data_IF_636600764113
#
_entry.id   IF_636600764113
#
_cell.length_a   1.000
_cell.length_b   1.000
_cell.length_c   1.000
_cell.angle_alpha   90.00
_cell.angle_beta   90.00
_cell.angle_gamma   90.00
#
_symmetry.space_group_name_H-M   'P 1'
#
loop_
_entity.id
_entity.type
_entity.pdbx_description
1 polymer ?
#
# COMPACT_ATOMS: atom_id res chain seq x y z
N UNK A 1 -10.21 -36.71 1.05
CA UNK A 1 -9.56 -35.71 0.64
C UNK A 1 -8.49 -35.11 1.53
N UNK A 2 -7.12 -35.21 1.18
CA UNK A 2 -5.99 -35.49 1.46
C UNK A 2 -5.57 -34.28 2.80
N UNK A 3 -4.91 -35.19 3.69
CA UNK A 3 -4.13 -34.59 4.69
C UNK A 3 -2.96 -33.56 4.17
N UNK A 4 -3.24 -32.06 3.79
CA UNK A 4 -1.88 -31.25 3.87
C UNK A 4 -1.49 -30.95 5.08
N UNK A 5 0.13 -31.17 4.90
CA UNK A 5 0.72 -30.46 6.23
C UNK A 5 0.35 -30.63 7.63
N UNK A 6 0.93 -31.28 8.17
CA UNK A 6 1.07 -31.86 9.88
C UNK A 6 0.93 -30.34 10.81
N UNK A 7 0.36 -29.20 10.44
CA UNK A 7 -0.71 -28.45 11.38
C UNK A 7 -1.39 -28.90 12.32
N UNK A 8 -1.49 -29.17 13.53
CA UNK A 8 -1.94 -28.82 14.90
C UNK A 8 -3.53 -28.59 14.27
N UNK A 9 -4.42 -29.24 14.47
CA UNK A 9 -6.08 -28.96 14.07
C UNK A 9 -6.59 -27.32 14.94
N UNK A 10 -6.31 -27.18 16.12
CA UNK A 10 -5.83 -25.94 16.59
C UNK A 10 -5.25 -24.91 15.70
N UNK A 11 -4.36 -25.12 15.61
CA UNK A 11 -3.57 -23.90 14.23
C UNK A 11 -4.44 -23.89 13.16
N UNK A 12 -4.62 -24.79 12.83
CA UNK A 12 -5.99 -24.62 11.54
C UNK A 12 -7.23 -24.28 11.83
N UNK A 13 -7.73 -24.35 13.09
CA UNK A 13 -8.74 -23.72 13.44
C UNK A 13 -8.66 -22.01 13.57
N UNK A 14 -7.82 -21.85 13.87
CA UNK A 14 -7.25 -20.45 14.43
C UNK A 14 -7.03 -19.40 12.99
N UNK A 15 -6.57 -20.42 12.28
CA UNK A 15 -6.37 -19.73 11.16
C UNK A 15 -8.02 -19.83 10.28
N UNK A 16 -8.44 -20.80 10.01
CA UNK A 16 -10.24 -20.21 9.85
C UNK A 16 -11.03 -19.29 10.69
N UNK A 17 -10.67 -19.53 11.78
CA UNK A 17 -11.33 -18.17 12.27
C UNK A 17 -11.25 -16.94 11.92
N UNK A 18 -9.48 -16.56 12.01
CA UNK A 18 -8.81 -15.39 11.63
C UNK A 18 -9.00 -15.16 10.01
N UNK A 19 -9.36 -15.82 9.05
CA UNK A 19 -9.66 -15.67 7.64
C UNK A 19 -11.18 -15.68 8.05
N UNK A 20 -12.03 -15.62 8.57
CA UNK A 20 -13.46 -15.24 8.99
C UNK A 20 -14.26 -16.13 8.38
N UNK A 21 -13.54 -17.89 8.23
CA UNK A 21 -14.39 -18.83 7.20
C UNK A 21 -15.62 -19.79 7.85
N UNK A 22 -15.57 -19.26 9.66
CA UNK A 22 -16.73 -20.06 9.65
C UNK A 22 -17.90 -19.30 9.90
N UNK A 23 -17.88 -17.89 9.82
CA UNK A 23 -18.74 -16.64 9.25
C UNK A 23 -19.11 -16.67 7.79
N UNK A 24 -18.35 -17.18 7.23
CA UNK A 24 -18.04 -16.68 5.48
C UNK A 24 -19.21 -17.57 4.85
N UNK A 25 -20.05 -18.88 5.15
CA UNK A 25 -21.06 -19.85 5.07
C UNK A 25 -22.30 -18.60 4.72
N UNK A 26 -22.08 -17.70 5.79
CA UNK A 26 -23.84 -17.15 5.71
C UNK A 26 -23.81 -16.44 4.76
N UNK A 27 -25.28 -15.39 4.70
CA UNK A 27 -25.33 -14.68 3.80
C UNK A 27 -24.48 -13.29 3.81
N UNK A 28 -24.41 -12.62 2.39
CA UNK A 28 -22.87 -11.43 2.57
C UNK A 28 -23.68 -9.86 3.34
N UNK A 29 -23.37 -9.77 4.13
CA UNK A 29 -23.76 -8.90 5.04
C UNK A 29 -24.34 -7.46 4.20
N UNK A 30 -24.61 -6.71 4.38
CA UNK A 30 -24.68 -4.93 3.77
C UNK A 30 -23.43 -4.41 3.66
N UNK A 31 -22.62 -4.15 4.43
CA UNK A 31 -21.12 -3.92 4.39
C UNK A 31 -20.00 -4.26 3.34
N UNK A 32 -20.52 -6.13 3.82
CA UNK A 32 -19.77 -7.28 2.85
C UNK A 32 -19.93 -6.73 1.14
N UNK A 33 -21.09 -6.47 1.01
CA UNK A 33 -21.37 -6.28 -0.73
C UNK A 33 -20.99 -4.79 -1.23
N UNK A 34 -21.52 -4.03 -0.09
CA UNK A 34 -20.82 -2.15 0.07
C UNK A 34 -19.31 -2.19 -1.00
N UNK A 35 -18.48 -3.18 0.31
CA UNK A 35 -16.99 -3.15 0.07
C UNK A 35 -16.91 -4.25 -1.25
N UNK A 36 -17.58 -4.85 -1.58
CA UNK A 36 -17.86 -5.52 -2.97
C UNK A 36 -17.97 -4.60 -4.17
N UNK A 37 -18.71 -4.26 -4.07
CA UNK A 37 -19.18 -2.84 -5.03
C UNK A 37 -18.35 -1.86 -5.08
N UNK A 38 -17.38 -1.31 -4.03
CA UNK A 38 -16.60 -0.93 -4.01
C UNK A 38 -15.23 -0.86 -4.76
N UNK A 39 -14.76 -2.51 -4.45
CA UNK A 39 -13.86 -2.98 -5.61
C UNK A 39 -14.08 -2.86 -6.71
N UNK A 40 -15.22 -2.82 -7.39
CA UNK A 40 -15.73 -3.13 -8.75
C UNK A 40 -15.71 -1.63 -9.19
N UNK A 41 -16.08 -1.21 -8.66
CA UNK A 41 -15.52 0.81 -8.93
C UNK A 41 -14.56 0.80 -8.81
N UNK A 42 -13.62 0.25 -8.14
CA UNK A 42 -12.31 1.06 -8.33
C UNK A 42 -11.45 0.43 -9.41
N UNK A 43 -11.67 -1.23 -10.31
CA UNK A 43 -11.54 -1.75 -10.79
C UNK A 43 -11.87 -1.05 -12.44
N UNK A 44 -13.21 -0.48 -12.42
CA UNK A 44 -13.87 0.18 -13.40
C UNK A 44 -12.82 1.38 -13.62
N UNK A 45 -12.46 2.07 -12.41
CA UNK A 45 -12.54 3.45 -12.55
C UNK A 45 -10.59 3.46 -13.34
N UNK A 46 -10.10 2.22 -13.24
CA UNK A 46 -8.61 1.87 -13.32
C UNK A 46 -8.46 1.40 -15.22
N UNK A 47 -9.39 0.74 -15.06
CA UNK A 47 -9.68 0.42 -16.81
C UNK A 47 -9.92 1.32 -17.49
N UNK A 48 -11.05 2.55 -17.14
CA UNK A 48 -11.53 3.49 -17.92
C UNK A 48 -10.12 4.44 -17.77
N UNK A 49 -9.34 4.52 -16.97
CA UNK A 49 -8.27 5.99 -17.10
C UNK A 49 -6.62 4.71 -17.75
N UNK A 50 -6.38 3.63 -17.95
CA UNK A 50 -5.58 2.82 -18.90
C UNK A 50 -6.03 3.33 -20.33
N UNK A 51 -7.69 3.04 -20.65
CA UNK A 51 -8.39 3.87 -21.77
C UNK A 51 -8.17 5.11 -22.53
N UNK A 52 -8.51 5.70 -21.50
CA UNK A 52 -7.75 7.82 -21.63
C UNK A 52 -6.32 7.70 -21.58
N UNK A 53 -5.30 7.14 -20.91
CA UNK A 53 -4.15 7.68 -21.29
C UNK A 53 -3.25 6.60 -22.55
N UNK A 54 -3.61 5.52 -23.06
CA UNK A 54 -3.24 4.91 -24.06
C UNK A 54 -4.66 4.17 -25.09
N UNK A 55 -5.22 4.99 -25.51
CA UNK A 55 -6.82 4.37 -25.91
C UNK A 55 -6.38 3.44 -27.43
N UNK A 56 -5.43 3.14 -27.82
CA UNK A 56 -5.08 2.77 -29.47
C UNK A 56 -3.81 1.75 -28.98
N UNK A 57 -3.53 1.22 -27.71
CA UNK A 57 -2.82 -0.17 -27.83
C UNK A 57 -3.62 -1.18 -27.29
N UNK A 58 -3.40 -2.22 -28.27
CA UNK A 58 -4.80 -3.50 -28.40
C UNK A 58 -4.31 -3.82 -27.06
N UNK A 59 -3.09 -4.20 -26.52
CA UNK A 59 -3.18 -4.58 -24.70
C UNK A 59 -3.70 -3.83 -24.22
N UNK A 60 -3.33 -2.69 -23.98
CA UNK A 60 -4.30 -1.48 -22.95
C UNK A 60 -5.73 -1.87 -23.00
N UNK A 61 -6.38 -1.84 -24.36
CA UNK A 61 -7.79 -2.42 -24.46
C UNK A 61 -7.89 -3.83 -24.21
N UNK A 62 -7.10 -4.63 -24.34
CA UNK A 62 -7.80 -5.74 -23.83
C UNK A 62 -7.88 -6.15 -22.02
N UNK A 63 -6.67 -5.18 -21.49
CA UNK A 63 -6.76 -5.51 -19.85
C UNK A 63 -7.70 -4.14 -19.21
N UNK A 64 -8.05 -3.34 -19.99
CA UNK A 64 -9.26 -2.38 -19.72
C UNK A 64 -10.34 -3.19 -19.67
N UNK A 65 -10.41 -3.97 -20.36
CA UNK A 65 -11.74 -4.58 -21.25
C UNK A 65 -12.01 -5.62 -19.91
N UNK A 66 -10.62 -6.41 -19.48
CA UNK A 66 -10.49 -7.08 -18.34
C UNK A 66 -10.68 -6.57 -17.09
N UNK A 67 -10.68 -5.14 -16.63
CA UNK A 67 -10.47 -4.41 -15.17
C UNK A 67 -12.13 -4.27 -15.49
N UNK A 68 -12.70 -3.83 -16.35
CA UNK A 68 -14.26 -3.06 -16.20
C UNK A 68 -14.90 -4.23 -16.26
N UNK A 69 -14.32 -5.78 -17.07
CA UNK A 69 -15.23 -6.21 -16.80
C UNK A 69 -15.24 -7.23 -15.79
N UNK A 70 -14.62 -7.36 -14.72
CA UNK A 70 -14.31 -7.97 -13.32
C UNK A 70 -14.47 -6.81 -12.27
N UNK A 71 -14.79 -5.55 -12.79
CA UNK A 71 -15.09 -4.66 -12.19
C UNK A 71 -17.49 -5.03 -12.07
N UNK A 72 -17.58 -4.87 -13.05
CA UNK A 72 -19.06 -5.04 -13.36
C UNK A 72 -19.32 -6.23 -12.99
N UNK A 73 -18.91 -7.34 -13.12
CA UNK A 73 -18.46 -8.67 -12.31
C UNK A 73 -19.19 -8.61 -11.08
N UNK A 74 -17.94 -7.65 -9.84
CA UNK A 74 -18.02 -7.34 -8.80
C UNK A 74 -19.32 -6.69 -7.97
N UNK A 75 -19.44 -5.65 -8.70
CA UNK A 75 -20.92 -4.73 -8.98
C UNK A 75 -21.93 -5.86 -9.21
N UNK A 76 -22.40 -6.58 -10.09
CA UNK A 76 -23.91 -7.50 -10.11
C UNK A 76 -23.33 -7.91 -9.26
N UNK A 77 -22.25 -8.81 -8.91
CA UNK A 77 -22.50 -9.92 -7.57
C UNK A 77 -22.62 -9.23 -6.34
N UNK A 78 -22.49 -8.28 -5.71
CA UNK A 78 -22.46 -7.27 -5.18
C UNK A 78 -24.37 -7.11 -4.50
N UNK A 79 -25.12 -7.59 -5.85
CA UNK A 79 -26.37 -7.35 -5.62
C UNK A 79 -27.18 -8.70 -5.72
N UNK A 80 -26.46 -9.88 -5.48
CA UNK A 80 -26.82 -11.45 -5.51
C UNK A 80 -27.23 -11.76 -4.05
N UNK A 81 -28.60 -12.70 -4.01
CA UNK A 81 -28.75 -12.62 -2.80
C UNK A 81 -28.28 -13.80 -2.19
N UNK A 82 -27.99 -14.93 -3.24
CA UNK A 82 -27.27 -15.91 -2.89
C UNK A 82 -25.54 -15.74 -2.82
N UNK A 83 -25.15 -14.57 -2.55
CA UNK A 83 -23.86 -14.57 -2.05
C UNK A 83 -23.47 -14.77 -1.08
N UNK A 84 -21.96 -15.31 -0.37
CA UNK A 84 -22.01 -16.02 0.70
C UNK A 84 -20.70 -14.75 1.22
N UNK A 85 -21.01 -14.55 2.80
CA UNK A 85 -19.48 -13.52 2.95
C UNK A 85 -18.24 -14.07 2.98
N UNK A 86 -17.83 -14.93 2.05
CA UNK A 86 -16.70 -15.67 2.27
C UNK A 86 -16.16 -15.29 0.57
N UNK A 87 -17.16 -15.66 -0.42
CA UNK A 87 -17.19 -14.93 -1.37
C UNK A 87 -17.22 -13.32 -1.84
N UNK A 88 -17.84 -13.15 -0.81
CA UNK A 88 -17.89 -11.78 -0.86
C UNK A 88 -16.15 -11.14 -0.95
N UNK A 89 -15.98 -11.51 0.04
CA UNK A 89 -14.65 -11.20 0.74
C UNK A 89 -13.42 -11.39 -0.39
N UNK A 90 -13.63 -12.77 -0.80
CA UNK A 90 -12.57 -13.29 -1.78
C UNK A 90 -12.12 -12.38 -3.15
N UNK A 91 -13.67 -12.00 -3.57
CA UNK A 91 -13.67 -11.38 -4.87
C UNK A 91 -13.57 -9.50 -4.27
N UNK A 92 -13.87 -9.15 -3.48
CA UNK A 92 -13.23 -8.18 -2.69
C UNK A 92 -11.98 -7.85 -2.90
N UNK A 93 -11.36 -8.74 -2.14
CA UNK A 93 -9.92 -8.79 -2.36
C UNK A 93 -9.37 -8.96 -3.40
N UNK A 94 -9.52 -9.58 -4.49
CA UNK A 94 -9.11 -9.72 -5.44
C UNK A 94 -9.51 -8.31 -6.19
N UNK A 95 -10.51 -8.18 -6.46
CA UNK A 95 -10.80 -6.98 -6.96
C UNK A 95 -9.77 -5.77 -6.31
N UNK A 96 -9.77 -5.56 -5.61
CA UNK A 96 -9.19 -4.31 -4.56
C UNK A 96 -7.40 -4.51 -5.27
N UNK A 97 -6.89 -5.21 -4.79
CA UNK A 97 -5.51 -5.92 -5.35
C UNK A 97 -5.33 -5.45 -6.34
N UNK A 98 -6.09 -6.39 -7.79
CA UNK A 98 -6.15 -6.03 -8.73
C UNK A 98 -6.88 -4.60 -9.60
N UNK A 99 -6.79 -3.60 -8.87
CA UNK A 99 -7.13 -2.37 -8.94
C UNK A 99 -6.09 -1.63 -8.64
N UNK A 100 -5.67 -1.66 -7.40
CA UNK A 100 -4.49 -0.97 -6.99
C UNK A 100 -3.51 -1.69 -7.37
N UNK A 101 -2.92 -2.83 -7.98
CA UNK A 101 -1.60 -3.01 -8.87
C UNK A 101 -1.90 -2.19 -10.10
N UNK A 102 -3.00 -2.65 -10.40
CA UNK A 102 -2.87 -1.76 -11.71
C UNK A 102 -3.24 0.16 -12.07
N UNK A 103 -3.59 0.30 -10.92
CA UNK A 103 -3.81 2.00 -11.03
C UNK A 103 -2.27 2.02 -10.70
N UNK A 104 -1.74 1.81 -9.45
CA UNK A 104 0.25 1.99 -9.40
C UNK A 104 0.77 1.55 -10.60
N UNK A 105 0.72 0.82 -11.25
CA UNK A 105 1.37 0.67 -12.62
C UNK A 105 1.10 1.62 -13.14
N UNK A 106 0.22 1.63 -13.56
CA UNK A 106 -0.36 2.78 -14.75
C UNK A 106 0.03 4.47 -14.73
N UNK A 107 0.22 4.94 -12.89
CA UNK A 107 0.32 6.02 -12.95
C UNK A 107 1.74 6.37 -12.54
N UNK A 108 2.58 5.29 -11.94
CA UNK A 108 4.08 5.07 -11.99
C UNK A 108 4.83 4.65 -12.99
N UNK A 109 4.39 4.23 -14.19
CA UNK A 109 4.82 3.92 -15.35
C UNK A 109 4.88 4.75 -17.11
N UNK A 110 3.06 5.46 -16.93
CA UNK A 110 2.91 5.94 -17.81
C UNK A 110 2.62 7.68 -17.21
N UNK A 111 2.39 7.69 -16.07
CA UNK A 111 1.59 9.11 -16.05
C UNK A 111 2.61 9.99 -15.08
N UNK A 112 3.47 9.33 -14.52
CA UNK A 112 4.25 9.69 -13.36
C UNK A 112 5.77 9.45 -13.41
N UNK A 113 6.80 9.28 -14.14
CA UNK A 113 7.66 8.32 -14.70
C UNK A 113 8.72 9.05 -13.62
N UNK A 114 8.87 10.27 -13.21
CA UNK A 114 10.28 10.86 -12.89
C UNK A 114 9.56 11.17 -11.30
N UNK A 115 10.60 10.93 -10.22
CA UNK A 115 10.14 11.43 -8.68
C UNK A 115 9.39 13.13 -8.84
N UNK A 116 8.41 13.25 -7.92
CA UNK A 116 7.71 14.27 -7.56
C UNK A 116 7.78 15.03 -6.47
N UNK A 117 8.25 14.18 -5.49
CA UNK A 117 9.12 14.64 -4.10
C UNK A 117 9.54 15.38 -3.71
N UNK A 118 10.45 16.05 -3.04
CA UNK A 118 11.73 16.42 -2.15
C UNK A 118 12.11 14.71 -1.13
N UNK A 119 10.99 14.21 -0.56
CA UNK A 119 10.68 13.22 0.19
C UNK A 119 11.08 11.94 -0.65
N UNK A 120 11.09 11.83 -1.55
CA UNK A 120 11.33 10.40 -2.33
C UNK A 120 12.87 11.21 -2.74
N UNK A 121 13.01 11.59 -3.08
CA UNK A 121 14.64 12.54 -3.64
C UNK A 121 15.56 12.38 -1.98
N UNK A 122 15.00 12.68 -0.96
CA UNK A 122 15.47 12.80 0.03
C UNK A 122 16.29 11.59 0.54
N UNK A 123 14.84 10.33 0.34
CA UNK A 123 15.11 9.18 0.66
C UNK A 123 16.05 8.13 -0.25
N UNK A 124 15.78 8.76 -1.59
CA UNK A 124 16.90 8.01 -2.57
C UNK A 124 18.36 8.64 -1.99
N UNK A 125 18.56 10.09 -1.75
CA UNK A 125 19.49 10.41 -1.81
C UNK A 125 20.63 9.85 -0.17
N UNK A 126 19.68 9.42 1.01
CA UNK A 126 19.92 8.66 2.60
C UNK A 126 20.21 7.21 1.77
N UNK A 127 19.65 6.22 0.90
CA UNK A 127 20.23 5.53 0.41
C UNK A 127 21.52 4.99 -0.30
N UNK A 128 21.77 6.07 -1.07
CA UNK A 128 23.30 6.35 -1.92
C UNK A 128 23.86 7.01 -1.04
N UNK A 129 23.72 7.61 -0.18
CA UNK A 129 24.65 8.21 1.10
C UNK A 129 25.44 6.92 1.71
N UNK A 130 24.23 5.66 2.46
CA UNK A 130 24.84 4.57 3.17
C UNK A 130 25.40 3.64 2.41
N UNK A 131 25.18 3.38 1.33
CA UNK A 131 25.94 2.97 0.20
C UNK A 131 27.47 2.86 -0.19
N UNK A 132 27.56 4.56 0.18
CA UNK A 132 28.92 5.12 0.20
C UNK A 132 29.75 5.14 1.65
N UNK A 133 29.07 4.84 2.68
CA UNK A 133 29.32 4.51 4.04
C UNK A 133 29.30 5.96 4.59
N UNK A 134 28.33 7.21 4.37
CA UNK A 134 28.54 7.86 4.56
C UNK A 134 27.00 8.65 5.51
N UNK A 135 27.07 9.68 6.04
CA UNK A 135 25.87 10.35 6.45
C UNK A 135 24.81 10.86 5.60
N UNK A 136 23.91 11.07 5.57
CA UNK A 136 22.81 11.47 4.48
C UNK A 136 22.89 12.83 4.75
N UNK A 137 22.63 13.19 6.65
CA UNK A 137 22.27 14.24 6.78
C UNK A 137 22.89 15.50 7.09
N UNK A 138 23.89 15.21 6.09
CA UNK A 138 24.97 16.39 6.12
C UNK A 138 25.23 16.79 4.99
N UNK A 139 24.20 16.31 3.94
CA UNK A 139 24.35 16.25 2.84
C UNK A 139 22.94 16.90 1.67
N UNK A 140 23.34 17.82 1.25
CA UNK A 140 21.78 18.47 0.42
C UNK A 140 21.43 17.88 -0.86
N UNK A 141 20.08 18.31 -0.60
CA UNK A 141 19.31 16.99 -1.44
C UNK A 141 18.94 18.06 -2.97
N UNK A 142 19.36 19.00 -2.75
CA UNK A 142 19.23 20.18 -3.87
C UNK A 142 19.44 19.51 -5.36
N UNK A 143 21.22 19.44 -5.42
CA UNK A 143 21.68 18.86 -6.88
C UNK A 143 20.65 17.60 -7.69
N UNK A 144 20.52 16.33 -6.18
CA UNK A 144 19.49 15.71 -6.45
C UNK A 144 17.82 16.47 -7.30
N UNK A 145 17.25 17.15 -6.61
CA UNK A 145 16.31 18.07 -7.01
C UNK A 145 16.73 18.35 -8.23
N UNK A 146 17.39 19.20 -8.00
CA UNK A 146 17.79 20.14 -10.05
C UNK A 146 18.05 18.55 -11.06
N UNK A 147 18.86 17.58 -10.61
CA UNK A 147 19.01 16.89 -11.97
C UNK A 147 17.42 15.85 -12.31
N UNK A 148 16.44 15.97 -11.13
CA UNK A 148 15.35 15.25 -11.48
C UNK A 148 14.41 16.41 -12.14
N UNK A 149 15.07 17.48 -12.46
CA UNK A 149 14.05 18.82 -12.85
C UNK A 149 13.10 19.64 -12.28
N UNK A 150 13.14 19.46 -10.92
CA UNK A 150 11.82 20.27 -9.94
C UNK A 150 12.06 21.52 -10.14
N UNK A 151 11.23 22.02 -10.15
CA UNK A 151 10.68 23.43 -9.77
C UNK A 151 10.74 24.08 -8.70
N UNK A 152 11.55 25.08 -8.59
CA UNK A 152 11.43 25.72 -7.26
C UNK A 152 9.99 25.88 -6.21
N UNK A 153 8.90 26.11 -6.65
CA UNK A 153 8.38 25.79 -6.63
C UNK A 153 7.46 24.10 -5.23
N UNK A 154 8.61 23.27 -5.72
CA UNK A 154 8.50 22.26 -4.87
C UNK A 154 9.44 21.63 -4.00
N UNK A 155 10.13 23.18 -3.77
CA UNK A 155 10.78 22.99 -2.43
C UNK A 155 10.76 23.48 -1.00
N UNK A 156 10.89 22.76 -0.23
CA UNK A 156 10.26 23.26 1.53
C UNK A 156 10.93 24.62 1.87
N UNK A 157 9.68 25.62 1.98
CA UNK A 157 10.28 26.81 2.48
C UNK A 157 10.66 26.37 3.82
N UNK A 158 11.50 27.35 4.56
CA UNK A 158 12.04 27.75 6.15
C UNK A 158 11.29 28.00 6.59
N UNK A 159 10.96 28.88 7.45
CA UNK A 159 10.49 29.55 8.27
C UNK A 159 11.34 30.81 8.52
N UNK A 160 12.35 30.95 8.07
CA UNK A 160 12.44 32.29 7.48
C UNK A 160 12.82 32.63 6.23
N UNK A 161 12.17 31.91 5.27
CA UNK A 161 11.89 32.02 3.79
C UNK A 161 12.95 31.47 2.92
N UNK A 162 13.82 30.87 3.19
CA UNK A 162 15.01 30.23 2.77
C UNK A 162 13.76 28.97 2.34
N UNK A 163 14.88 27.82 1.69
CA UNK A 163 14.47 26.65 1.14
C UNK A 163 15.50 25.37 2.22
N UNK A 164 14.86 24.80 2.52
CA UNK A 164 15.10 23.38 3.16
C UNK A 164 15.77 22.22 2.48
N UNK A 165 16.41 22.06 2.08
CA UNK A 165 17.57 20.85 1.07
C UNK A 165 18.24 20.25 2.13
N UNK A 166 17.87 19.65 3.24
CA UNK A 166 18.41 18.52 4.35
C UNK A 166 17.42 17.89 4.44
N UNK A 167 17.58 16.12 4.38
CA UNK A 167 16.74 14.71 5.01
C UNK A 167 16.33 15.50 6.26
N UNK A 168 14.67 15.65 6.34
CA UNK A 168 14.52 15.87 7.76
C UNK A 168 13.75 14.56 8.35
N UNK A 169 13.81 13.71 7.91
CA UNK A 169 13.07 12.10 7.92
C UNK A 169 14.17 11.41 9.00
N UNK A 170 13.90 10.32 9.91
CA UNK A 170 14.52 9.68 10.86
C UNK A 170 14.97 8.64 9.78
N UNK A 171 16.21 7.62 10.48
CA UNK A 171 16.76 6.93 9.50
C UNK A 171 15.95 5.30 8.96
N UNK A 172 15.21 5.46 9.78
CA UNK A 172 14.41 4.35 8.79
C UNK A 172 13.65 4.44 7.64
N UNK A 173 13.47 6.08 7.69
CA UNK A 173 12.91 6.06 6.49
C UNK A 173 13.58 5.73 5.32
N UNK A 174 15.04 6.10 5.07
CA UNK A 174 15.81 5.16 4.12
C UNK A 174 16.55 3.64 4.21
N UNK A 175 16.67 3.70 5.49
CA UNK A 175 17.30 2.46 5.89
C UNK A 175 16.10 1.21 5.70
N UNK A 176 14.91 1.70 5.46
CA UNK A 176 13.91 0.78 5.62
C UNK A 176 13.99 -0.18 3.98
N UNK A 177 13.77 1.24 3.02
CA UNK A 177 14.11 1.19 1.75
C UNK A 177 15.55 0.02 1.17
N UNK A 178 16.84 0.46 1.89
CA UNK A 178 17.84 0.00 1.32
C UNK A 178 18.10 -1.35 0.84
N UNK A 179 17.84 -2.40 1.51
CA UNK A 179 18.04 -3.72 1.27
C UNK A 179 16.90 -3.96 -0.49
N UNK A 180 16.11 -3.91 -0.34
CA UNK A 180 15.58 -3.74 -2.37
C UNK A 180 16.13 -3.15 -2.74
N UNK A 181 16.53 -1.61 -2.64
CA UNK A 181 17.83 -0.98 -3.59
C UNK A 181 19.08 -2.27 -3.93
N UNK A 182 19.48 -2.85 -2.56
CA UNK A 182 20.64 -3.34 -2.87
C UNK A 182 20.19 -4.52 -3.68
N UNK A 183 19.43 -5.33 -3.74
CA UNK A 183 18.62 -6.88 -4.19
C UNK A 183 17.87 -6.21 -5.68
N UNK A 184 17.95 -5.22 -6.37
CA UNK A 184 18.10 -4.60 -7.45
C UNK A 184 16.45 -3.94 -7.89
N UNK A 185 15.53 -3.32 -6.80
CA UNK A 185 14.57 -2.89 -6.71
C UNK A 185 14.96 -1.51 -6.87
N UNK A 186 15.42 -0.49 -7.99
CA UNK A 186 15.63 0.65 -8.04
C UNK A 186 14.87 1.51 -8.00
N UNK A 187 13.45 1.71 -8.28
CA UNK A 187 12.58 2.65 -7.96
C UNK A 187 11.92 2.41 -6.46
N UNK A 188 11.84 3.21 -6.18
CA UNK A 188 11.98 2.84 -4.25
C UNK A 188 10.37 3.50 -3.91
N UNK A 189 9.45 3.51 -4.90
CA UNK A 189 8.16 4.03 -4.99
C UNK A 189 7.84 2.24 -4.81
N UNK A 190 8.31 1.50 -5.63
CA UNK A 190 8.31 0.04 -5.89
C UNK A 190 8.23 -0.97 -4.15
N UNK A 191 9.50 -0.11 -3.62
CA UNK A 191 9.40 -0.61 -1.92
C UNK A 191 8.07 -0.38 -1.53
N UNK A 192 8.03 1.02 -1.36
CA UNK A 192 6.72 1.54 -0.73
C UNK A 192 5.76 0.93 -0.76
N UNK A 193 5.46 0.25 -2.19
CA UNK A 193 4.43 -0.38 -2.86
C UNK A 193 4.62 -1.31 -1.81
N UNK A 194 5.33 -2.36 -2.15
CA UNK A 194 5.15 -3.37 -1.75
C UNK A 194 5.03 -3.19 0.34
N UNK A 195 5.42 -2.57 1.01
CA UNK A 195 5.17 -2.16 2.52
C UNK A 195 3.77 -1.14 2.16
N UNK A 196 2.67 -0.77 1.70
CA UNK A 196 1.60 -0.42 1.68
C UNK A 196 1.00 -2.04 0.90
N UNK A 197 0.95 -2.80 0.25
CA UNK A 197 0.56 -4.27 0.00
C UNK A 197 0.35 -4.61 1.30
N UNK A 198 1.50 -5.07 1.67
CA UNK A 198 1.72 -5.69 3.17
C UNK A 198 0.57 -5.12 4.21
N UNK A 199 0.75 -3.67 4.40
CA UNK A 199 -0.37 -3.28 5.32
C UNK A 199 -1.72 -3.40 4.98
N UNK A 200 -1.97 -3.43 3.96
CA UNK A 200 -3.80 -3.43 3.19
C UNK A 200 -3.73 -5.15 3.73
N UNK A 201 -3.31 -6.07 3.39
CA UNK A 201 -2.88 -7.32 3.39
C UNK A 201 -3.27 -7.75 5.13
N UNK A 202 -2.21 -7.24 6.04
CA UNK A 202 -2.63 -7.17 7.96
C UNK A 202 -3.93 -6.70 8.05
N UNK A 203 -4.35 -5.40 7.07
CA UNK A 203 -5.79 -4.85 7.66
C UNK A 203 -6.85 -5.41 7.16
N UNK A 204 -7.46 -6.34 5.73
CA UNK A 204 -7.88 -7.00 5.79
C UNK A 204 -8.15 -8.64 6.56
N UNK A 205 -6.90 -9.30 7.17
CA UNK A 205 -6.75 -10.04 7.77
C UNK A 205 -7.52 -9.86 9.12
N UNK A 206 -7.39 -9.10 10.02
CA UNK A 206 -7.34 -8.09 11.03
C UNK A 206 -9.23 -8.13 11.44
N UNK A 207 -9.04 -7.62 9.81
CA UNK A 207 -11.07 -6.86 10.08
C UNK A 207 -12.15 -8.04 10.00
N UNK A 208 -12.94 -8.04 11.14
CA UNK A 208 -14.78 -9.01 10.97
C UNK A 208 -14.72 -9.55 9.66
N UNK A 209 -15.19 -10.39 9.58
CA UNK A 209 -15.58 -11.10 7.84
C UNK A 209 -16.52 -10.29 7.80
N UNK A 210 -17.83 -9.76 8.12
CA UNK A 210 -18.60 -8.66 7.71
C UNK A 210 -17.86 -7.44 7.24
N UNK A 211 -17.00 -6.86 8.09
CA UNK A 211 -15.92 -5.70 7.18
C UNK A 211 -14.97 -5.97 6.40
N UNK A 212 -14.57 -6.92 6.41
CA UNK A 212 -13.43 -7.29 5.41
C UNK A 212 -13.32 -6.72 4.16
N UNK A 213 -14.48 -7.13 3.04
CA UNK A 213 -14.33 -6.64 2.15
C UNK A 213 -14.48 -4.68 2.07
N UNK A 214 -15.04 -4.33 3.32
CA UNK A 214 -14.98 -2.71 3.44
C UNK A 214 -13.75 -1.90 3.90
N UNK A 215 -12.84 -2.51 4.61
CA UNK A 215 -11.96 -2.14 5.54
C UNK A 215 -10.47 -1.80 4.22
N UNK A 216 -10.87 -1.95 3.13
CA UNK A 216 -10.07 -2.13 1.86
C UNK A 216 -10.53 -0.55 0.95
N UNK A 217 -11.36 -0.46 1.03
CA UNK A 217 -12.02 0.79 0.15
C UNK A 217 -11.32 1.86 0.58
N UNK A 218 -11.23 2.77 1.33
CA UNK A 218 -10.34 3.56 1.38
C UNK A 218 -8.67 3.91 1.38
N UNK A 219 -8.40 2.71 0.95
CA UNK A 219 -7.07 2.96 0.47
C UNK A 219 -7.06 2.35 -1.27
N UNK A 220 -8.26 2.52 -1.87
CA UNK A 220 -8.47 2.40 -3.35
C UNK A 220 -7.24 2.80 -4.31
N UNK A 221 -7.35 4.38 -4.20
CA UNK A 221 -6.82 5.45 -4.67
C UNK A 221 -5.08 5.64 -3.76
N UNK A 222 -5.05 5.37 -3.02
CA UNK A 222 -3.57 5.26 -2.27
C UNK A 222 -2.69 5.28 -3.31
N UNK A 223 -2.71 4.42 -4.29
CA UNK A 223 -1.93 3.70 -5.01
C UNK A 223 -1.32 4.80 -6.06
N UNK A 224 -1.87 6.30 -6.53
CA UNK A 224 -1.18 7.34 -7.17
C UNK A 224 -0.65 8.32 -6.10
N UNK A 225 -1.13 8.54 -4.62
CA UNK A 225 -0.12 9.16 -3.84
C UNK A 225 0.89 8.49 -3.81
N UNK A 226 1.82 6.99 -3.53
CA UNK A 226 3.18 6.32 -3.90
C UNK A 226 3.11 6.92 -5.06
N UNK A 227 2.70 6.37 -6.27
CA UNK A 227 3.11 6.80 -7.93
C UNK A 227 3.16 8.25 -7.90
N UNK A 228 3.22 9.09 -7.40
CA UNK A 228 3.49 10.58 -7.02
C UNK A 228 4.89 10.95 -6.61
N UNK A 229 5.33 10.01 -5.68
CA UNK A 229 6.73 9.92 -4.62
C UNK A 229 6.23 10.36 -3.22
N UNK A 230 4.94 10.06 -2.97
CA UNK A 230 4.84 9.83 -1.07
C UNK A 230 5.58 8.95 -0.70
N UNK A 231 6.59 8.78 -0.20
CA UNK A 231 7.04 7.69 0.27
C UNK A 231 6.77 7.22 1.90
N UNK A 232 5.93 8.53 2.07
CA UNK A 232 5.35 8.40 3.44
C UNK A 232 4.82 7.87 4.39
N UNK A 233 4.48 6.41 3.60
CA UNK A 233 3.50 5.17 4.22
C UNK A 233 3.99 3.97 4.54
N UNK A 234 5.66 3.85 4.42
CA UNK A 234 6.39 2.69 5.47
C UNK A 234 6.27 3.03 6.17
N UNK A 235 6.42 3.93 7.36
CA UNK A 235 5.81 3.81 8.93
C UNK A 235 4.92 3.08 9.49
N UNK A 236 3.60 3.35 8.64
CA UNK A 236 2.08 2.72 8.16
C UNK A 236 2.09 1.34 8.72
N UNK A 237 3.12 0.66 7.75
CA UNK A 237 2.88 -0.51 7.74
C UNK A 237 3.70 -1.51 9.67
N UNK A 238 4.79 -0.49 9.89
CA UNK A 238 5.06 -0.75 11.16
C UNK A 238 4.08 -0.57 12.23
N UNK A 239 2.86 0.63 11.90
CA UNK A 239 1.94 0.80 12.83
C UNK A 239 0.86 -0.64 13.05
N UNK A 240 0.83 -0.60 11.61
CA UNK A 240 -0.20 -1.90 11.62
C UNK A 240 0.39 -2.62 12.07
N UNK A 241 1.63 -2.91 11.89
CA UNK A 241 2.01 -4.55 12.41
C UNK A 241 2.10 -4.40 14.12
N UNK A 242 2.25 -3.02 14.58
CA UNK A 242 2.01 -2.91 15.83
C UNK A 242 0.98 -3.39 16.92
N UNK A 243 -0.39 -2.74 15.98
CA UNK A 243 -1.66 -3.23 16.18
C UNK A 243 -2.12 -4.81 16.14
N UNK A 244 -1.13 -5.43 14.99
CA UNK A 244 -1.70 -6.68 15.20
C UNK A 244 -0.93 -7.20 15.84
N UNK A 245 0.28 -6.76 16.57
CA UNK A 245 1.30 -7.85 17.61
C UNK A 245 0.67 -7.45 19.13
N UNK A 246 0.42 -6.33 19.25
CA UNK A 246 -0.24 -5.88 21.13
C UNK A 246 -0.49 -6.48 21.37
N UNK A 247 -1.56 -7.77 21.47
CA UNK A 247 -2.08 -8.68 22.26
C UNK A 247 -1.38 -9.81 22.52
N UNK A 248 -0.85 -10.69 21.62
CA UNK A 248 -0.14 -12.12 21.59
C UNK A 248 1.48 -11.93 21.66
N UNK A 249 1.98 -10.35 21.56
CA UNK A 249 3.33 -10.50 21.09
C UNK A 249 3.60 -8.73 21.46
N UNK A 250 3.75 -8.79 22.80
CA UNK A 250 3.54 -7.24 23.07
C UNK A 250 5.49 -6.72 23.05
N UNK A 251 6.46 -7.45 23.15
CA UNK A 251 7.67 -6.68 23.29
C UNK A 251 7.83 -6.90 21.38
N UNK A 252 7.33 -7.83 20.71
CA UNK A 252 7.71 -7.44 19.45
C UNK A 252 6.75 -6.07 19.18
N UNK A 253 5.62 -6.03 19.52
CA UNK A 253 4.53 -4.92 19.28
C UNK A 253 5.59 -3.42 19.73
N UNK A 254 6.10 -3.80 20.78
CA UNK A 254 7.13 -2.22 21.27
C UNK A 254 8.11 -2.31 20.00
N UNK A 255 8.72 -2.95 19.57
CA UNK A 255 9.75 -2.70 18.80
C UNK A 255 9.29 -2.00 17.76
N UNK A 256 8.31 -2.86 17.07
CA UNK A 256 7.49 -2.16 15.72
C UNK A 256 6.84 -0.45 16.18
N UNK A 257 6.66 -0.51 17.07
CA UNK A 257 6.16 1.51 17.39
C UNK A 257 8.00 1.86 17.21
N UNK A 258 8.63 1.41 17.72
CA UNK A 258 10.07 1.86 17.54
C UNK A 258 10.37 1.98 16.57
N UNK A 259 10.18 1.15 15.42
CA UNK A 259 9.64 0.98 13.96
C UNK A 259 9.18 2.19 13.25
N UNK A 260 7.96 2.00 13.70
CA UNK A 260 7.50 3.36 13.07
C UNK A 260 7.84 4.65 13.25
N UNK A 261 8.20 4.98 14.54
CA UNK A 261 8.53 5.83 15.11
C UNK A 261 9.87 6.55 14.09
N UNK A 262 11.00 5.43 14.28
CA UNK A 262 12.24 5.58 13.23
C UNK A 262 12.40 6.00 12.35
N UNK A 263 10.89 5.68 11.57
CA UNK A 263 10.68 5.96 10.22
C UNK A 263 10.16 7.10 9.57
N UNK A 264 9.18 7.55 10.69
CA UNK A 264 8.61 9.09 10.85
C UNK A 264 7.79 8.93 12.25
N UNK A 265 8.43 10.96 12.73
CA UNK A 265 8.21 11.00 13.93
C UNK A 265 6.47 11.15 14.23
N UNK A 266 5.68 11.35 13.09
CA UNK A 266 4.32 11.47 13.37
C UNK A 266 3.72 10.00 14.14
N UNK A 267 4.16 9.22 14.16
CA UNK A 267 3.57 7.64 14.65
C UNK A 267 3.79 7.63 16.00
N UNK A 268 4.52 8.84 16.55
CA UNK A 268 4.71 8.93 18.28
C UNK A 268 3.31 9.45 18.65
N UNK A 269 2.60 10.43 18.10
CA UNK A 269 1.27 10.71 17.99
C UNK A 269 0.18 10.09 18.04
N UNK A 270 0.41 8.59 17.37
CA UNK A 270 -0.63 7.29 17.57
C UNK A 270 0.28 6.58 18.84
N UNK A 271 0.62 6.53 19.54
CA UNK A 271 1.43 5.85 20.74
C UNK A 271 0.65 5.52 21.73
N UNK A 272 -0.46 5.97 21.65
CA UNK A 272 -1.53 5.50 22.91
C UNK A 272 -3.07 5.80 22.94
N UNK A 273 -3.30 4.81 21.73
CA UNK A 273 -4.94 4.49 21.83
C UNK A 273 -5.32 3.34 21.27
#
# INVERSE_FOLDING_TARGET
MTRLLGAPQWAINKLYNYLGLREGLSTAARWTRVGLGASGGFLILAGVLLLVVRPLVIEVLALSAGLIGFGLFNLISAHGKKLTMLRANQLSLLGHLTAIIALYVIVSRVLIVSYTTDTVVGTYMGVLKVLEVQSPYGVSIKPLLDAFGFSPSFYTPGVDGSFDFHLAYPSLSFLSVLPFYVLGIRDLRDTVFIFFLLSILIVFGLAPAKFKSMSLAPFGLFPVVIAGGWTDSVWAFFLVLTAFLWYRHPKASWATLGLAIATKQIAIVVAPF
#
